data_IF_497240773556
#
_entry.id   IF_497240773556
#
_cell.length_a   1.000
_cell.length_b   1.000
_cell.length_c   1.000
_cell.angle_alpha   90.00
_cell.angle_beta   90.00
_cell.angle_gamma   90.00
#
_symmetry.space_group_name_H-M   'P 1'
#
loop_
_entity.id
_entity.type
_entity.pdbx_description
1 polymer ?
#
# COMPACT_ATOMS: atom_id res chain seq x y z
N UNK A 1 5.12 -28.28 0.73
CA UNK A 1 6.10 -27.49 0.48
C UNK A 1 6.41 -26.56 1.93
N UNK A 2 7.59 -26.04 2.55
CA UNK A 2 7.48 -25.73 3.56
C UNK A 2 7.67 -23.97 3.30
N UNK A 3 6.77 -23.28 4.13
CA UNK A 3 6.75 -21.72 4.16
C UNK A 3 8.71 -20.80 4.18
N UNK A 4 9.24 -21.81 5.19
CA UNK A 4 10.32 -20.77 4.85
C UNK A 4 11.36 -21.35 3.81
N UNK A 5 11.16 -22.60 2.99
CA UNK A 5 12.00 -23.06 2.05
C UNK A 5 11.37 -22.14 0.86
N UNK A 6 10.47 -22.09 0.58
CA UNK A 6 9.47 -21.41 -0.13
C UNK A 6 9.92 -19.69 0.30
N UNK A 7 9.74 -19.18 1.04
CA UNK A 7 10.80 -17.13 1.39
C UNK A 7 12.09 -17.81 1.33
N UNK A 8 13.00 -18.32 1.51
CA UNK A 8 14.45 -18.89 0.85
C UNK A 8 14.66 -18.47 -0.30
N UNK A 9 13.65 -19.34 -1.20
CA UNK A 9 13.68 -19.64 -2.54
C UNK A 9 13.40 -18.47 -3.48
N UNK A 10 12.47 -17.83 -2.96
CA UNK A 10 11.84 -16.24 -3.32
C UNK A 10 12.94 -15.35 -3.33
N UNK A 11 13.33 -15.20 -1.91
CA UNK A 11 14.39 -14.26 -1.97
C UNK A 11 15.40 -14.44 -2.55
N UNK A 12 15.88 -15.58 -3.36
CA UNK A 12 17.05 -15.82 -3.99
C UNK A 12 17.00 -15.61 -5.83
N UNK A 13 15.67 -15.80 -6.37
CA UNK A 13 15.01 -15.28 -7.29
C UNK A 13 15.07 -14.22 -7.48
N UNK A 14 14.59 -13.13 -6.77
CA UNK A 14 14.53 -11.86 -6.65
C UNK A 14 13.22 -11.38 -7.94
N UNK A 15 12.88 -12.52 -8.37
CA UNK A 15 11.01 -12.80 -9.11
C UNK A 15 10.09 -12.29 -8.38
N UNK A 16 9.37 -11.15 -8.87
CA UNK A 16 8.36 -10.51 -7.63
C UNK A 16 7.20 -11.20 -8.06
N UNK A 17 6.23 -11.61 -7.15
CA UNK A 17 4.77 -11.17 -8.34
C UNK A 17 3.97 -10.12 -8.60
N UNK A 18 3.43 -10.39 -9.73
CA UNK A 18 2.91 -8.92 -10.29
C UNK A 18 1.90 -9.54 -11.24
N UNK A 19 0.86 -9.54 -10.38
CA UNK A 19 -0.42 -10.07 -11.04
C UNK A 19 -1.33 -9.29 -12.05
N UNK A 20 -0.65 -7.86 -11.56
CA UNK A 20 -1.34 -6.32 -12.40
C UNK A 20 -0.59 -6.01 -14.03
N UNK A 21 0.35 -7.13 -14.36
CA UNK A 21 0.88 -7.22 -15.31
C UNK A 21 0.92 -8.79 -15.40
N UNK A 22 0.48 -9.67 -15.21
CA UNK A 22 -0.26 -11.06 -15.36
C UNK A 22 1.05 -12.12 -15.31
N UNK A 23 1.98 -11.83 -14.18
CA UNK A 23 3.00 -12.70 -14.56
C UNK A 23 2.94 -13.44 -13.11
N UNK A 24 2.64 -14.05 -13.03
CA UNK A 24 3.16 -15.52 -12.12
C UNK A 24 3.78 -15.96 -11.45
N UNK A 25 4.07 -16.84 -10.11
CA UNK A 25 5.52 -16.46 -9.78
C UNK A 25 5.39 -18.21 -9.25
N UNK A 26 6.37 -19.04 -10.03
CA UNK A 26 5.65 -20.47 -10.30
C UNK A 26 5.83 -21.21 -8.83
N UNK A 27 6.86 -20.59 -7.87
CA UNK A 27 7.37 -20.67 -6.66
C UNK A 27 5.84 -20.74 -5.63
N UNK A 28 5.76 -19.42 -6.14
CA UNK A 28 4.46 -19.18 -4.80
C UNK A 28 3.09 -20.11 -5.30
N UNK A 29 2.88 -20.62 -6.59
CA UNK A 29 2.07 -21.12 -7.24
C UNK A 29 2.28 -22.54 -6.71
N UNK A 30 3.36 -23.46 -6.75
CA UNK A 30 3.65 -24.63 -6.03
C UNK A 30 3.16 -24.82 -4.75
N UNK A 31 4.02 -23.48 -3.74
CA UNK A 31 3.21 -23.04 -2.53
C UNK A 31 1.91 -23.64 -2.24
N UNK A 32 1.07 -22.78 -2.88
CA UNK A 32 -0.26 -22.90 -3.20
C UNK A 32 -1.36 -24.42 -3.52
N UNK A 33 -0.82 -24.83 -4.37
CA UNK A 33 -0.81 -26.24 -4.65
C UNK A 33 -0.77 -27.00 -3.78
N UNK A 34 0.43 -27.27 -2.86
CA UNK A 34 0.61 -27.91 -2.07
C UNK A 34 0.28 -27.49 -0.47
N UNK A 35 -0.61 -26.00 -0.36
CA UNK A 35 -0.85 -26.09 0.77
C UNK A 35 -2.03 -25.23 0.60
N UNK A 36 -3.33 -26.06 0.90
CA UNK A 36 -4.86 -25.24 0.25
C UNK A 36 -4.86 -24.11 1.31
N UNK A 37 -4.69 -24.06 2.87
CA UNK A 37 -4.85 -22.99 3.78
C UNK A 37 -3.46 -23.12 4.36
N UNK A 38 -3.12 -21.68 4.88
CA UNK A 38 -2.21 -21.49 5.64
C UNK A 38 -2.43 -22.21 7.30
N UNK A 39 -1.51 -22.23 7.43
CA UNK A 39 -1.68 -23.26 9.10
C UNK A 39 -1.60 -22.01 10.28
N UNK A 40 -2.16 -21.78 11.10
CA UNK A 40 -2.01 -21.17 12.06
C UNK A 40 -0.53 -20.87 12.24
N UNK A 41 0.52 -21.68 12.26
CA UNK A 41 1.90 -21.37 12.40
C UNK A 41 2.42 -20.73 11.37
N UNK A 42 2.26 -20.87 10.31
CA UNK A 42 2.06 -19.70 8.66
C UNK A 42 1.88 -18.33 9.29
N UNK A 43 0.60 -18.23 9.47
CA UNK A 43 -0.43 -16.76 9.84
C UNK A 43 0.58 -16.38 10.66
N UNK A 44 1.29 -16.94 11.89
CA UNK A 44 2.21 -16.22 12.78
C UNK A 44 3.64 -15.37 12.74
N UNK A 45 4.00 -16.86 11.92
CA UNK A 45 5.48 -16.72 11.28
C UNK A 45 5.35 -15.11 10.24
N UNK A 46 4.49 -15.50 9.41
CA UNK A 46 4.19 -14.01 8.43
C UNK A 46 3.95 -12.96 8.64
N UNK A 47 2.68 -12.98 10.16
CA UNK A 47 2.56 -11.77 11.15
C UNK A 47 4.06 -11.25 11.31
N UNK A 48 4.92 -11.79 12.04
CA UNK A 48 6.40 -11.94 12.41
C UNK A 48 7.02 -11.11 11.77
N UNK A 49 7.28 -11.38 10.58
CA UNK A 49 7.82 -10.76 9.22
C UNK A 49 7.42 -9.37 8.89
N UNK A 50 5.93 -8.66 8.71
CA UNK A 50 5.42 -7.69 8.40
C UNK A 50 5.59 -6.99 9.68
N UNK A 51 5.91 -7.28 10.81
CA UNK A 51 6.25 -6.09 12.52
C UNK A 51 7.37 -6.12 12.39
N UNK A 52 8.09 -6.97 11.90
CA UNK A 52 9.98 -7.15 12.09
C UNK A 52 10.14 -5.25 11.00
N UNK A 53 11.61 -5.28 11.50
CA UNK A 53 12.29 -4.53 11.03
C UNK A 53 12.93 -5.54 9.90
N UNK A 54 12.49 -6.24 9.11
CA UNK A 54 12.68 -7.46 8.51
C UNK A 54 12.95 -6.15 6.71
N UNK A 55 14.02 -6.87 5.96
CA UNK A 55 13.91 -6.06 4.84
C UNK A 55 12.74 -6.08 3.78
N UNK A 56 12.53 -5.38 2.89
CA UNK A 56 11.24 -5.29 2.32
C UNK A 56 10.89 -6.47 1.62
N UNK A 57 12.11 -6.95 0.71
CA UNK A 57 11.79 -8.52 -0.04
C UNK A 57 10.91 -9.40 0.75
N UNK A 58 11.48 -9.31 2.17
CA UNK A 58 10.64 -10.31 3.22
C UNK A 58 9.19 -9.69 3.40
N UNK A 59 9.08 -9.06 3.33
CA UNK A 59 7.88 -8.20 3.37
C UNK A 59 6.96 -8.10 1.96
N UNK A 60 7.40 -8.09 0.99
CA UNK A 60 6.73 -8.24 -0.29
C UNK A 60 6.82 -9.86 -0.72
N UNK A 61 7.38 -11.20 -0.01
CA UNK A 61 7.11 -12.16 -0.27
C UNK A 61 5.76 -12.47 0.80
N UNK A 62 5.49 -11.83 1.89
CA UNK A 62 4.47 -12.15 2.62
C UNK A 62 3.21 -11.46 1.77
N UNK A 63 3.66 -10.37 1.28
CA UNK A 63 2.00 -10.03 0.21
C UNK A 63 1.68 -10.64 -0.85
N UNK A 64 2.85 -11.09 -1.51
CA UNK A 64 2.81 -12.05 -2.83
C UNK A 64 2.15 -13.51 -2.57
N UNK A 65 2.43 -13.96 -1.58
CA UNK A 65 2.05 -15.00 -0.52
C UNK A 65 0.19 -15.20 -0.28
N UNK A 66 0.22 -14.11 0.49
CA UNK A 66 -1.23 -13.61 0.86
C UNK A 66 -2.38 -13.27 -0.30
N UNK A 67 -1.77 -12.87 -0.94
CA UNK A 67 -2.44 -12.47 -2.58
C UNK A 67 -3.50 -13.69 -3.03
N UNK A 68 -2.29 -15.28 -2.60
CA UNK A 68 -3.24 -16.45 -3.33
C UNK A 68 -3.86 -16.84 -2.47
N UNK A 69 -3.99 -16.42 -1.01
CA UNK A 69 -4.88 -16.84 0.21
C UNK A 69 -5.61 -15.83 0.32
N UNK A 70 -6.87 -15.25 -0.24
CA UNK A 70 -8.19 -14.23 -0.42
C UNK A 70 -8.73 -15.11 0.69
N UNK A 71 -8.69 -16.07 1.52
CA UNK A 71 -8.73 -16.18 3.24
C UNK A 71 -8.34 -15.90 4.19
N UNK A 72 -7.15 -15.24 4.00
CA UNK A 72 -5.74 -15.52 5.24
C UNK A 72 -6.79 -14.85 6.11
N UNK A 73 -5.89 -15.05 7.60
CA UNK A 73 -6.44 -14.79 8.62
C UNK A 73 -6.47 -12.73 8.87
N UNK A 74 -7.81 -12.47 9.80
CA UNK A 74 -8.16 -11.13 9.62
C UNK A 74 -6.79 -10.56 10.29
N UNK A 75 -6.35 -11.29 11.18
CA UNK A 75 -5.14 -10.54 12.25
C UNK A 75 -3.75 -10.14 11.19
N UNK A 76 -4.16 -10.50 9.98
CA UNK A 76 -2.97 -10.14 9.00
C UNK A 76 -3.07 -8.80 8.18
N UNK A 77 -3.90 -8.38 8.37
CA UNK A 77 -5.06 -7.12 7.13
C UNK A 77 -4.26 -5.97 7.83
N UNK A 78 -4.30 -5.77 9.19
CA UNK A 78 -3.59 -4.27 9.77
C UNK A 78 -2.41 -4.23 9.65
N UNK A 79 -1.10 -5.40 10.01
CA UNK A 79 0.23 -4.92 9.30
C UNK A 79 0.63 -5.05 7.58
N UNK A 80 -0.47 -5.85 7.22
CA UNK A 80 -0.38 -5.58 6.00
C UNK A 80 -1.10 -4.14 4.98
N UNK A 81 -1.77 -3.70 5.80
CA UNK A 81 -2.18 -2.12 5.44
C UNK A 81 -0.97 -1.18 5.79
N UNK A 82 -0.27 -1.10 7.28
CA UNK A 82 1.05 -0.91 7.79
C UNK A 82 1.63 -0.31 6.70
N UNK A 83 1.95 -2.05 6.19
CA UNK A 83 3.24 -2.23 5.05
C UNK A 83 2.83 -0.92 3.53
N UNK A 84 1.88 -1.23 3.37
CA UNK A 84 0.84 -0.33 2.65
C UNK A 84 1.38 1.19 2.62
N UNK A 85 0.62 1.83 3.61
CA UNK A 85 0.80 2.69 4.13
C UNK A 85 2.20 3.38 4.02
N UNK A 86 3.37 2.80 4.94
CA UNK A 86 4.80 3.39 5.08
C UNK A 86 5.56 2.71 3.68
N UNK A 87 5.29 2.65 2.90
CA UNK A 87 6.09 1.73 1.74
C UNK A 87 6.44 2.82 1.09
N UNK A 88 8.29 2.88 0.84
CA UNK A 88 8.43 4.55 -0.03
C UNK A 88 7.76 4.65 -1.18
N UNK A 89 7.87 3.31 -2.25
CA UNK A 89 7.86 3.91 -3.84
C UNK A 89 6.40 3.30 -3.80
N UNK A 90 5.29 4.50 -4.47
CA UNK A 90 4.41 4.55 -4.37
C UNK A 90 3.93 3.84 -5.62
N UNK A 91 4.58 3.34 -6.54
CA UNK A 91 3.97 2.10 -7.19
C UNK A 91 4.15 0.93 -6.92
N UNK A 92 4.95 0.39 -5.67
CA UNK A 92 4.63 -0.90 -5.35
C UNK A 92 3.82 -1.05 -3.85
N UNK A 93 3.73 0.20 -3.14
CA UNK A 93 2.70 -0.13 -2.42
C UNK A 93 1.71 -0.63 -2.50
N UNK A 94 1.34 -0.91 -3.77
CA UNK A 94 -0.13 -1.47 -3.80
C UNK A 94 -0.08 -2.91 -3.81
N UNK A 95 1.07 -3.66 -3.74
CA UNK A 95 1.47 -5.13 -3.42
C UNK A 95 1.02 -5.45 -1.83
N UNK A 96 0.99 -4.53 -1.49
CA UNK A 96 0.47 -4.79 0.51
C UNK A 96 -1.10 -4.64 0.31
N UNK A 97 -1.63 -3.43 -0.71
CA UNK A 97 -2.94 -3.08 -0.65
C UNK A 97 -3.68 -4.25 -1.64
N UNK A 98 -3.23 -4.87 -2.26
CA UNK A 98 -4.15 -6.02 -3.40
C UNK A 98 -4.66 -7.29 -2.66
N UNK A 99 -3.90 -7.63 -1.79
CA UNK A 99 -3.99 -8.91 -0.94
C UNK A 99 -5.26 -8.09 -0.27
N UNK A 100 -5.40 -7.13 0.73
CA UNK A 100 -6.39 -6.68 1.88
C UNK A 100 -7.96 -6.43 0.66
N UNK A 101 -7.67 -5.65 -0.20
CA UNK A 101 -8.73 -5.15 -1.21
C UNK A 101 -9.49 -6.58 -1.64
N UNK A 102 -9.08 -7.83 -1.81
CA UNK A 102 -9.20 -9.03 -2.00
C UNK A 102 -9.94 -9.82 -0.91
N UNK A 103 -9.18 -9.45 0.28
CA UNK A 103 -10.17 -10.39 1.54
C UNK A 103 -10.88 -9.35 2.28
N UNK A 104 -11.16 -8.44 2.24
CA UNK A 104 -11.68 -7.71 3.13
C UNK A 104 -12.68 -6.59 2.44
N UNK A 105 -12.41 -6.59 1.19
CA UNK A 105 -12.94 -5.39 0.12
C UNK A 105 -12.68 -3.97 0.43
N UNK A 106 -13.09 -3.35 -0.64
CA UNK A 106 -12.76 -1.33 -1.02
C UNK A 106 -13.49 -0.87 0.49
N UNK A 107 -14.27 -1.13 1.01
CA UNK A 107 -15.33 -0.05 1.88
C UNK A 107 -14.17 -0.68 3.25
N UNK A 108 -14.02 -1.58 3.43
CA UNK A 108 -13.92 -2.03 5.03
C UNK A 108 -11.51 -1.72 4.85
N UNK A 109 -11.27 -1.83 4.08
CA UNK A 109 -9.96 -1.15 3.84
C UNK A 109 -10.03 0.06 3.59
N UNK A 110 -10.65 1.21 3.18
CA UNK A 110 -11.37 2.40 3.53
C UNK A 110 -11.79 2.93 4.75
N UNK A 111 -12.14 2.45 5.69
CA UNK A 111 -12.17 2.18 7.12
C UNK A 111 -11.01 2.41 7.79
N UNK A 112 -10.45 1.67 7.70
CA UNK A 112 -9.28 1.24 8.04
C UNK A 112 -8.33 2.61 7.63
N UNK A 113 -8.15 2.70 6.54
CA UNK A 113 -7.13 3.70 6.32
C UNK A 113 -7.51 5.17 6.47
N UNK A 114 -9.41 5.18 6.78
CA UNK A 114 -9.24 6.75 7.12
C UNK A 114 -8.99 6.72 9.17
N UNK A 115 -9.06 5.47 9.91
CA UNK A 115 -8.41 5.39 10.86
C UNK A 115 -7.38 5.81 11.03
N UNK A 116 -6.78 5.24 10.18
CA UNK A 116 -5.32 6.29 10.45
C UNK A 116 -5.17 7.24 9.77
N UNK A 117 -5.71 7.74 8.65
CA UNK A 117 -5.50 9.16 8.36
C UNK A 117 -5.98 10.15 9.22
N UNK A 118 -7.00 9.60 10.52
CA UNK A 118 -6.97 10.65 11.49
C UNK A 118 -5.95 10.84 12.65
N UNK A 119 -5.43 9.47 13.06
CA UNK A 119 -4.87 9.96 14.39
C UNK A 119 -3.02 9.36 13.64
N UNK A 120 -2.88 8.77 12.70
CA UNK A 120 -1.31 8.81 12.23
C UNK A 120 -0.77 9.98 11.61
N UNK A 121 0.71 9.72 11.65
CA UNK A 121 1.60 10.80 11.26
C UNK A 121 1.49 11.33 9.90
N UNK A 122 2.30 12.33 9.81
CA UNK A 122 2.15 13.07 8.47
C UNK A 122 2.44 12.02 7.28
N UNK A 123 3.63 10.96 7.86
CA UNK A 123 4.04 10.20 6.44
C UNK A 123 3.17 9.52 6.32
N UNK A 124 2.15 8.64 7.44
CA UNK A 124 1.11 7.75 6.76
C UNK A 124 -0.22 8.33 6.10
N UNK A 125 -0.34 9.81 6.64
CA UNK A 125 -1.32 10.33 5.88
C UNK A 125 -0.87 10.48 4.83
N UNK A 126 0.11 10.58 4.45
CA UNK A 126 0.72 11.20 2.75
C UNK A 126 0.71 9.53 2.13
N UNK A 127 1.25 8.33 2.91
CA UNK A 127 1.12 6.95 1.97
C UNK A 127 -0.32 6.47 1.90
N UNK A 128 -1.16 6.72 2.86
CA UNK A 128 -2.86 6.79 2.77
C UNK A 128 -3.19 8.05 0.80
N UNK A 129 -2.64 8.66 1.30
CA UNK A 129 -3.03 9.67 -0.42
C UNK A 129 -2.09 9.13 -1.34
N UNK A 130 -1.30 8.37 -1.58
CA UNK A 130 -0.56 7.90 -2.53
C UNK A 130 -1.10 6.88 -3.03
N UNK A 131 -1.86 5.61 -1.79
CA UNK A 131 -3.07 4.33 -2.06
C UNK A 131 -3.75 5.22 -2.78
N UNK A 132 -4.63 5.86 -2.42
CA UNK A 132 -5.54 6.46 -2.63
C UNK A 132 -5.66 6.06 -4.38
N UNK A 133 -4.71 6.29 -5.22
CA UNK A 133 -4.45 6.35 -6.88
C UNK A 133 -5.14 4.33 -7.26
N UNK A 134 -4.20 3.64 -6.17
CA UNK A 134 -4.72 1.79 -6.36
C UNK A 134 -5.81 1.22 -5.95
N UNK A 135 -6.52 2.29 -4.81
CA UNK A 135 -8.05 1.38 -4.51
C UNK A 135 -9.18 1.77 -5.45
N UNK A 136 -9.48 2.39 -6.56
CA UNK A 136 -10.08 2.65 -7.62
C UNK A 136 -10.10 1.13 -8.36
N UNK A 137 -8.59 0.62 -8.66
CA UNK A 137 -8.35 -0.13 -9.43
C UNK A 137 -8.07 -1.61 -8.92
N UNK A 138 -9.51 -2.63 -9.80
CA UNK A 138 -9.39 -4.01 -9.05
C UNK A 138 -7.95 -4.57 -8.88
N UNK A 139 -7.91 -5.69 -7.98
CA UNK A 139 -6.72 -6.59 -7.76
C UNK A 139 -7.19 -7.31 -9.09
N UNK A 140 -6.30 -8.46 -9.53
CA UNK A 140 -6.59 -9.44 -10.55
C UNK A 140 -6.83 -10.94 -10.30
N UNK A 141 -7.42 -11.74 -10.84
CA UNK A 141 -7.20 -13.14 -10.69
C UNK A 141 -6.57 -13.81 -12.23
N UNK A 142 -6.33 -14.78 -12.10
CA UNK A 142 -6.31 -15.93 -12.93
C UNK A 142 -7.46 -16.73 -12.94
N UNK A 143 -7.85 -16.70 -14.55
CA UNK A 143 -8.90 -17.88 -14.60
C UNK A 143 -8.53 -19.78 -14.95
N UNK A 144 -7.29 -19.34 -15.87
CA UNK A 144 -6.51 -20.61 -16.14
C UNK A 144 -6.26 -20.42 -17.85
N UNK A 145 -6.95 -19.25 -17.63
CA UNK A 145 -6.40 -18.77 -19.32
C UNK A 145 -5.57 -17.45 -19.50
N UNK A 146 -6.59 -16.61 -18.32
CA UNK A 146 -5.71 -14.96 -18.71
C UNK A 146 -6.18 -14.40 -16.91
N UNK A 147 -5.04 -13.01 -16.78
CA UNK A 147 -5.41 -12.46 -15.89
C UNK A 147 -6.72 -11.25 -15.89
N UNK A 148 -7.83 -11.64 -15.11
CA UNK A 148 -9.11 -10.45 -15.23
C UNK A 148 -9.10 -9.72 -14.04
N UNK A 149 -9.82 -8.44 -14.03
CA UNK A 149 -10.49 -8.07 -12.86
C UNK A 149 -11.41 -8.57 -12.04
N UNK A 150 -11.32 -8.58 -10.75
CA UNK A 150 -11.95 -8.71 -9.65
C UNK A 150 -13.04 -7.87 -9.70
N UNK A 151 -14.52 -7.78 -10.38
CA UNK A 151 -15.18 -7.09 -9.57
C UNK A 151 -15.44 -6.84 -8.04
N UNK A 152 -15.38 -5.20 -8.37
CA UNK A 152 -15.95 -5.04 -6.44
C UNK A 152 -17.14 -4.30 -6.78
N UNK A 153 -17.53 -4.08 -5.82
CA UNK A 153 -19.07 -3.38 -5.54
C UNK A 153 -18.97 -2.12 -4.46
N UNK A 154 -19.17 -0.88 -5.31
CA UNK A 154 -19.20 0.10 -5.16
C UNK A 154 -17.86 0.94 -4.31
N UNK A 155 -16.94 0.91 -5.56
CA UNK A 155 -15.36 1.87 -5.41
C UNK A 155 -15.98 2.77 -4.90
N UNK A 156 -16.94 3.58 -6.14
CA UNK A 156 -16.94 5.15 -5.78
C UNK A 156 -17.57 5.95 -5.21
N UNK A 157 -18.51 4.71 -4.47
CA UNK A 157 -19.00 5.37 -2.62
C UNK A 157 -17.90 5.76 -1.51
N UNK A 158 -16.78 4.40 -1.66
CA UNK A 158 -16.04 4.32 -0.57
C UNK A 158 -14.89 5.59 -0.93
N UNK A 159 -14.87 5.37 -2.20
CA UNK A 159 -13.56 6.50 -2.35
C UNK A 159 -13.68 8.21 -2.55
N UNK A 160 -15.21 8.05 -2.58
CA UNK A 160 -16.02 9.24 -2.15
C UNK A 160 -16.08 9.63 -0.73
N UNK A 161 -15.85 8.60 0.39
CA UNK A 161 -15.88 8.67 2.00
C UNK A 161 -14.64 9.17 2.10
N UNK A 162 -13.40 8.51 1.26
CA UNK A 162 -11.82 8.78 1.73
C UNK A 162 -11.27 9.83 1.57
N UNK A 163 -12.01 10.19 0.19
CA UNK A 163 -11.63 11.93 -0.53
C UNK A 163 -12.29 13.09 0.68
N UNK A 164 -13.62 12.88 1.22
CA UNK A 164 -13.86 13.24 2.09
C UNK A 164 -12.93 14.12 3.28
N UNK A 165 -12.65 12.97 3.91
CA UNK A 165 -11.98 12.31 5.30
C UNK A 165 -10.43 13.14 4.89
N UNK A 166 -10.04 13.12 3.72
CA UNK A 166 -8.59 13.71 3.32
C UNK A 166 -9.35 15.49 3.10
N UNK A 167 -9.92 15.92 3.03
CA UNK A 167 -10.50 16.92 2.50
C UNK A 167 -10.39 17.52 4.37
N UNK A 168 -10.83 16.76 5.46
CA UNK A 168 -11.30 17.45 6.38
C UNK A 168 -10.29 17.36 7.07
N UNK A 169 -8.69 16.48 6.72
CA UNK A 169 -7.13 16.93 6.94
C UNK A 169 -6.45 18.06 6.30
N UNK A 170 -7.09 18.39 4.68
CA UNK A 170 -6.45 19.29 4.31
C UNK A 170 -6.71 20.74 4.84
N UNK A 171 -7.98 20.85 5.72
CA UNK A 171 -7.86 21.93 6.47
C UNK A 171 -7.39 21.98 7.99
N UNK A 172 -6.71 20.92 8.04
CA UNK A 172 -6.08 20.51 9.71
C UNK A 172 -4.83 21.04 9.79
N UNK A 173 -4.10 20.96 8.75
CA UNK A 173 -2.32 20.51 8.31
C UNK A 173 -2.34 22.10 8.25
N UNK A 174 -1.11 22.42 8.40
CA UNK A 174 0.11 23.47 7.40
C UNK A 174 1.19 23.57 6.81
N UNK A 175 1.33 21.59 7.16
CA UNK A 175 2.32 21.27 6.33
C UNK A 175 2.50 21.04 4.70
N UNK A 176 3.86 21.76 3.62
CA UNK A 176 3.47 22.23 2.64
C UNK A 176 3.62 21.10 1.69
N UNK A 177 4.56 20.04 2.63
CA UNK A 177 4.58 18.40 1.73
C UNK A 177 3.44 17.72 1.81
N UNK A 178 3.04 18.29 2.74
CA UNK A 178 1.51 17.19 3.28
C UNK A 178 0.53 17.71 2.20
N UNK A 179 0.09 19.03 2.11
CA UNK A 179 -0.65 19.44 1.37
C UNK A 179 -0.58 19.43 -0.27
N UNK A 180 0.97 19.63 -0.25
CA UNK A 180 1.72 19.17 -2.25
C UNK A 180 0.82 17.65 -2.12
N UNK A 181 1.23 16.54 -1.09
CA UNK A 181 0.87 15.40 -1.33
C UNK A 181 -0.99 15.31 -1.87
N UNK A 182 -1.68 15.71 -1.04
CA UNK A 182 -3.25 15.55 -1.56
C UNK A 182 -3.55 16.70 -2.68
N UNK A 183 -2.95 17.51 -2.66
CA UNK A 183 -2.97 18.46 -4.28
C UNK A 183 -2.45 17.43 -5.21
N UNK A 184 -1.92 16.38 -5.53
CA UNK A 184 -1.80 15.27 -6.04
C UNK A 184 -3.08 14.86 -6.85
N UNK A 185 -3.92 14.27 -5.60
CA UNK A 185 -5.21 13.29 -5.88
C UNK A 185 -6.43 13.79 -5.57
N UNK A 186 -6.57 15.33 -4.96
CA UNK A 186 -7.31 16.45 -4.49
C UNK A 186 -8.04 17.24 -5.99
N UNK A 187 -9.30 18.09 -5.54
CA UNK A 187 -9.24 19.66 -6.62
C UNK A 187 -8.28 20.65 -6.33
N UNK A 188 -7.58 20.86 -7.14
CA UNK A 188 -6.41 21.71 -7.04
C UNK A 188 -6.83 22.81 -7.02
N UNK A 189 -8.30 23.52 -7.25
CA UNK A 189 -8.66 24.95 -6.63
C UNK A 189 -9.16 24.99 -4.93
N UNK A 190 -8.90 24.12 -4.00
CA UNK A 190 -9.04 23.89 -2.91
C UNK A 190 -7.59 25.62 -2.11
N UNK A 191 -8.49 26.41 -1.33
CA UNK A 191 -7.38 27.47 -0.75
C UNK A 191 -6.63 27.30 -0.32
N UNK A 192 -6.00 26.14 0.56
CA UNK A 192 -5.28 25.56 1.10
C UNK A 192 -4.12 25.50 0.32
N UNK A 193 -4.26 24.89 -1.13
CA UNK A 193 -3.39 24.74 -1.61
C UNK A 193 -2.94 26.01 -2.79
N UNK A 194 -2.88 27.27 -2.50
CA UNK A 194 -2.46 28.18 -2.42
C UNK A 194 -0.97 28.06 -2.08
N UNK A 195 0.09 28.33 -3.02
CA UNK A 195 1.31 28.36 -3.09
C UNK A 195 2.22 27.11 -2.99
N UNK A 196 1.09 25.74 -2.89
CA UNK A 196 1.83 24.52 -3.09
C UNK A 196 2.15 24.46 -4.87
N UNK A 197 3.31 23.93 -5.15
CA UNK A 197 3.74 23.60 -6.01
C UNK A 197 2.97 22.65 -7.26
N UNK A 198 3.10 22.55 -7.97
CA UNK A 198 2.36 21.21 -9.16
C UNK A 198 3.43 20.32 -9.65
N UNK A 199 4.76 20.49 -9.10
CA UNK A 199 6.13 19.28 -9.70
C UNK A 199 6.99 19.27 -8.59
N UNK A 200 7.38 17.79 -8.63
CA UNK A 200 8.51 17.62 -7.80
C UNK A 200 9.37 18.66 -7.63
N UNK A 201 9.81 19.69 -8.48
CA UNK A 201 11.12 20.30 -8.59
C UNK A 201 10.70 21.64 -7.89
N UNK A 202 9.60 21.88 -7.92
CA UNK A 202 8.90 23.38 -7.09
C UNK A 202 8.46 22.86 -5.86
N UNK A 203 8.27 21.81 -4.92
CA UNK A 203 8.34 21.05 -3.55
C UNK A 203 9.86 20.85 -3.29
N UNK A 204 10.84 20.76 -3.93
CA UNK A 204 12.49 20.32 -3.46
C UNK A 204 12.94 21.82 -3.45
N UNK A 205 12.43 22.95 -4.13
CA UNK A 205 12.74 24.47 -4.22
C UNK A 205 12.06 24.64 -2.81
N UNK A 206 10.85 24.61 -2.43
CA UNK A 206 9.90 25.21 -1.33
C UNK A 206 10.38 24.74 0.35
N UNK A 207 11.08 23.92 0.28
CA UNK A 207 11.80 22.63 1.59
C UNK A 207 12.90 23.67 1.37
N UNK A 208 13.65 23.70 0.52
CA UNK A 208 14.86 24.31 0.22
C UNK A 208 15.77 25.24 1.90
N UNK A 209 16.25 24.57 2.82
CA UNK A 209 16.94 25.23 4.03
C UNK A 209 15.74 25.47 4.81
N UNK A 210 14.81 24.76 5.08
CA UNK A 210 13.92 24.01 5.48
C UNK A 210 13.99 22.60 6.79
N UNK A 211 14.95 22.82 8.29
CA UNK A 211 15.76 21.28 7.43
C UNK A 211 14.67 20.38 8.23
N UNK A 212 13.67 20.74 8.79
CA UNK A 212 12.31 19.37 9.13
C UNK A 212 11.27 19.01 8.14
N UNK A 213 11.76 19.65 6.87
CA UNK A 213 10.78 19.55 5.75
C UNK A 213 11.90 18.76 4.64
N UNK A 214 12.93 19.30 4.89
CA UNK A 214 13.72 18.33 4.02
C UNK A 214 13.76 16.62 4.91
N UNK A 215 13.76 16.49 6.35
CA UNK A 215 14.32 15.69 6.78
C UNK A 215 12.68 14.95 6.29
N UNK A 216 12.19 15.39 6.31
CA UNK A 216 10.57 14.61 5.94
C UNK A 216 10.26 13.97 4.53
N UNK A 217 11.14 15.28 3.35
CA UNK A 217 11.05 15.00 2.06
C UNK A 217 11.82 13.65 1.75
N UNK A 218 12.97 13.59 1.77
CA UNK A 218 14.31 12.69 1.85
C UNK A 218 14.63 12.10 2.35
N UNK A 219 14.30 11.89 3.66
CA UNK A 219 15.01 10.93 4.89
C UNK A 219 13.52 10.17 5.10
N UNK A 220 12.49 10.26 5.48
CA UNK A 220 11.42 9.93 5.59
C UNK A 220 10.43 9.01 4.54
N UNK A 221 10.17 10.24 3.56
CA UNK A 221 9.51 9.69 2.54
C UNK A 221 10.88 9.14 1.45
N UNK A 222 11.94 9.73 1.39
CA UNK A 222 12.74 8.80 0.63
C UNK A 222 12.76 9.17 -0.65
N UNK A 223 12.43 10.35 -0.99
CA UNK A 223 13.11 11.51 -1.96
C UNK A 223 14.54 11.49 -2.07
N UNK A 224 15.30 11.16 -3.23
CA UNK A 224 16.40 11.85 -3.84
C UNK A 224 16.48 12.60 -3.91
N UNK A 225 17.54 13.54 -3.39
CA UNK A 225 18.10 14.96 -3.85
C UNK A 225 19.03 15.28 -4.69
#
# INVERSE_FOLDING_TARGET
MELEQTKSAYLKSGEFFDPDYGRENELLSAFKAANRSLSESDANALREILNSNANWNEKHFVADILYLYPDFPEALVDPMLHCAVTYQDPSFDRIFLRPCLRRIGVSAVVDKLIDVLVRGSVVERMGITQLAYWIPRPPMEHNGSSWQPIEQPRTDEALLVLRKAMADQVTKTTNPVELYYYKLVMDKSLPQFAGIPDDAKGLTDLVKGKPELEDLLFNQLGWQR
#
